data_IF_905079243489
#
_entry.id   IF_905079243489
#
_cell.length_a   1.000
_cell.length_b   1.000
_cell.length_c   1.000
_cell.angle_alpha   90.00
_cell.angle_beta   90.00
_cell.angle_gamma   90.00
#
_symmetry.space_group_name_H-M   'P 1'
#
loop_
_entity.id
_entity.type
_entity.pdbx_description
1 polymer ?
#
# COMPACT_ATOMS: atom_id res chain seq x y z
N UNK A 1 0.78 9.13 30.69
CA UNK A 1 1.63 9.19 29.54
C UNK A 1 0.94 9.63 28.23
N UNK A 2 1.54 10.92 28.06
CA UNK A 2 1.37 11.29 26.22
C UNK A 2 1.96 11.39 25.66
N UNK A 3 2.74 10.39 25.38
CA UNK A 3 3.99 9.88 24.58
C UNK A 3 3.41 9.72 23.13
N UNK A 4 3.83 10.45 22.40
CA UNK A 4 3.05 10.10 20.55
C UNK A 4 2.62 11.35 19.75
N UNK A 5 2.42 11.31 18.66
CA UNK A 5 2.14 12.42 18.07
C UNK A 5 0.28 13.28 18.23
N UNK A 6 -0.68 12.33 18.49
CA UNK A 6 -1.87 13.04 19.21
C UNK A 6 -1.52 14.12 20.78
N UNK A 7 -0.50 13.37 21.72
CA UNK A 7 0.20 14.29 22.60
C UNK A 7 0.90 15.27 22.58
N UNK A 8 1.39 14.94 21.69
CA UNK A 8 2.42 16.50 21.35
C UNK A 8 1.70 17.79 20.52
N UNK A 9 0.54 17.20 18.98
CA UNK A 9 0.24 17.94 18.49
C UNK A 9 -1.54 18.24 18.59
N UNK A 10 -1.68 17.74 19.86
CA UNK A 10 -3.64 17.60 20.07
C UNK A 10 -4.46 16.44 19.58
N UNK A 11 -3.99 16.31 18.71
CA UNK A 11 -4.80 15.76 17.52
C UNK A 11 -4.12 14.22 16.50
N UNK A 12 -4.74 13.91 16.14
CA UNK A 12 -4.05 13.13 15.22
C UNK A 12 -5.73 12.83 14.01
N UNK A 13 -5.50 13.80 12.75
CA UNK A 13 -6.53 13.55 11.56
C UNK A 13 -6.22 12.15 10.73
N UNK A 14 -4.91 12.10 10.07
CA UNK A 14 -4.71 11.21 9.33
C UNK A 14 -3.27 10.14 9.91
N UNK A 15 -4.15 8.60 9.32
CA UNK A 15 -2.59 8.03 9.22
C UNK A 15 -2.90 7.19 8.48
N UNK A 16 -1.06 7.22 8.13
CA UNK A 16 -0.40 6.62 6.39
C UNK A 16 0.22 5.36 6.68
N UNK A 17 -0.26 4.20 6.66
CA UNK A 17 0.67 3.38 6.51
C UNK A 17 1.51 2.56 5.09
N UNK A 18 2.21 3.48 5.36
CA UNK A 18 3.88 3.40 4.07
C UNK A 18 4.72 1.94 4.42
N UNK A 19 4.93 2.03 5.40
CA UNK A 19 6.42 1.48 6.15
C UNK A 19 6.41 -0.42 5.62
N UNK A 20 6.96 -0.72 4.74
CA UNK A 20 7.08 -2.05 4.08
C UNK A 20 8.60 -2.47 3.88
N UNK A 21 8.56 -3.83 3.75
CA UNK A 21 9.85 -4.82 3.59
C UNK A 21 9.57 -5.52 2.49
N UNK A 22 10.31 -6.08 1.56
CA UNK A 22 9.96 -7.36 0.52
C UNK A 22 11.17 -8.38 1.26
N UNK A 23 10.57 -9.36 0.66
CA UNK A 23 11.86 -10.37 0.48
C UNK A 23 11.46 -11.55 -1.09
N UNK A 24 12.37 -11.71 -1.64
CA UNK A 24 12.36 -12.63 -3.02
C UNK A 24 12.48 -13.81 -2.28
N UNK A 25 11.50 -15.01 -2.97
CA UNK A 25 11.26 -16.25 -3.00
C UNK A 25 10.22 -16.64 -3.51
N UNK A 26 9.80 -17.43 -3.68
CA UNK A 26 8.86 -18.80 -3.74
C UNK A 26 8.20 -19.23 -2.70
N UNK A 27 7.12 -20.39 -2.47
CA UNK A 27 7.14 -20.74 -1.33
C UNK A 27 7.70 -21.93 -1.00
N UNK A 28 8.72 -22.42 -2.14
CA UNK A 28 9.57 -23.51 -1.30
C UNK A 28 11.07 -23.19 -1.11
N UNK A 29 11.02 -21.76 -1.44
CA UNK A 29 12.81 -21.89 -1.18
C UNK A 29 12.62 -20.40 -0.37
N UNK A 30 11.92 -19.21 0.17
CA UNK A 30 11.56 -18.42 1.30
C UNK A 30 12.05 -18.91 2.30
N UNK A 31 13.29 -18.25 2.83
CA UNK A 31 13.16 -18.30 4.37
C UNK A 31 12.31 -18.41 5.38
N UNK A 32 12.15 -18.64 6.46
CA UNK A 32 10.84 -18.92 7.55
C UNK A 32 11.55 -16.98 8.26
N UNK A 33 12.55 -16.87 8.48
CA UNK A 33 12.93 -15.63 8.79
C UNK A 33 12.42 -14.27 7.96
N UNK A 34 12.92 -14.85 6.71
CA UNK A 34 12.45 -13.40 5.79
C UNK A 34 11.19 -13.61 5.62
N UNK A 35 10.06 -14.93 5.34
CA UNK A 35 8.85 -14.68 5.74
C UNK A 35 8.10 -13.58 6.74
N UNK A 36 8.67 -14.07 8.04
CA UNK A 36 8.15 -13.57 9.35
C UNK A 36 8.27 -11.94 9.65
N UNK A 37 9.89 -11.76 8.96
CA UNK A 37 10.41 -10.05 9.15
C UNK A 37 9.21 -9.54 7.45
N UNK A 38 8.46 -9.89 6.77
CA UNK A 38 7.35 -9.65 5.90
C UNK A 38 6.26 -8.94 6.19
N UNK A 39 6.04 -10.16 7.04
CA UNK A 39 4.57 -10.44 7.67
C UNK A 39 4.05 -9.44 8.96
N UNK A 40 5.34 -9.57 9.44
CA UNK A 40 6.01 -8.43 10.84
C UNK A 40 5.98 -6.91 10.17
N UNK A 41 6.45 -6.61 9.33
CA UNK A 41 6.73 -5.13 9.08
C UNK A 41 5.42 -4.75 8.54
N UNK A 42 4.68 -5.12 7.03
CA UNK A 42 3.91 -4.90 6.95
C UNK A 42 2.35 -5.19 7.15
N UNK A 43 2.49 -6.53 7.45
CA UNK A 43 0.37 -7.28 8.10
C UNK A 43 0.58 -6.64 9.26
N UNK A 44 1.55 -6.71 10.30
CA UNK A 44 1.51 -6.59 11.59
C UNK A 44 1.24 -4.94 11.83
N UNK A 45 2.34 -4.55 11.13
CA UNK A 45 2.50 -3.16 11.10
C UNK A 45 1.46 -2.34 11.04
N UNK A 46 0.74 -2.46 9.83
CA UNK A 46 -0.34 -1.70 9.36
C UNK A 46 -1.73 -2.31 10.62
N UNK A 47 -1.98 -3.05 10.87
CA UNK A 47 -2.79 -3.53 12.12
C UNK A 47 -2.32 -2.49 13.58
N UNK A 48 -1.33 -2.79 13.72
CA UNK A 48 -1.05 -2.37 15.26
C UNK A 48 -0.98 -0.83 15.09
N UNK A 49 -0.72 -0.47 13.88
CA UNK A 49 -0.17 1.15 13.61
C UNK A 49 -1.72 1.72 13.93
N UNK A 50 -2.56 1.11 13.15
CA UNK A 50 -4.19 1.19 12.89
C UNK A 50 -4.82 1.21 14.12
N UNK A 51 -4.46 -0.12 14.42
CA UNK A 51 -5.02 -0.09 16.01
C UNK A 51 -5.21 1.16 17.11
N UNK A 52 -3.78 1.75 17.30
CA UNK A 52 -3.24 2.52 17.95
C UNK A 52 -3.95 3.91 17.63
N UNK A 53 -3.69 4.07 16.58
CA UNK A 53 -4.28 5.74 15.80
C UNK A 53 -5.73 5.44 15.77
N UNK A 54 -6.87 4.52 15.73
CA UNK A 54 -8.30 4.67 15.68
C UNK A 54 -8.97 5.03 17.10
N UNK A 55 -8.60 5.56 18.57
CA UNK A 55 -9.11 6.14 18.90
C UNK A 55 -9.09 7.55 18.95
N UNK A 56 -7.79 7.94 18.48
CA UNK A 56 -7.68 9.70 18.18
C UNK A 56 -8.23 9.76 16.72
N UNK A 57 -7.96 9.06 15.79
CA UNK A 57 -9.10 9.22 14.41
C UNK A 57 -10.66 9.67 14.66
N UNK A 58 -11.19 8.29 15.40
CA UNK A 58 -12.83 8.79 15.81
C UNK A 58 -13.31 9.96 16.64
N UNK A 59 -12.25 10.74 17.40
CA UNK A 59 -12.56 11.69 18.11
C UNK A 59 -12.88 12.99 16.90
N UNK A 60 -11.83 12.92 15.68
CA UNK A 60 -12.09 13.90 14.65
C UNK A 60 -12.66 13.59 13.95
N UNK A 61 -13.59 12.40 13.40
CA UNK A 61 -13.69 11.47 11.70
C UNK A 61 -12.75 11.79 10.98
N UNK A 62 -11.63 11.49 11.34
CA UNK A 62 -10.16 11.07 10.55
C UNK A 62 -10.08 9.86 9.10
N UNK A 63 -9.44 9.63 8.87
CA UNK A 63 -9.32 8.50 8.01
C UNK A 63 -8.03 8.13 8.05
N UNK A 64 -7.43 6.46 7.33
CA UNK A 64 -6.38 5.65 6.97
C UNK A 64 -6.21 5.67 5.82
N UNK A 65 -4.93 6.13 5.34
CA UNK A 65 -4.84 5.26 3.63
C UNK A 65 -3.41 4.58 4.15
N UNK A 66 -3.83 3.19 3.26
CA UNK A 66 -2.73 1.91 3.74
C UNK A 66 -2.12 1.92 1.84
N UNK A 67 -0.53 2.50 2.18
CA UNK A 67 -0.24 2.32 0.56
C UNK A 67 0.17 0.23 0.62
N UNK A 68 -0.87 -0.18 -0.31
CA UNK A 68 -0.39 -1.52 -0.68
C UNK A 68 0.48 -1.96 -1.52
N UNK A 69 -0.12 -2.62 -2.67
CA UNK A 69 0.88 -3.05 -3.67
C UNK A 69 0.09 -3.17 -5.00
N UNK A 70 0.36 -3.41 -6.32
CA UNK A 70 -0.45 -4.03 -7.04
C UNK A 70 -0.33 -5.87 -6.86
N UNK A 71 0.77 -5.87 -6.22
CA UNK A 71 1.40 -7.44 -5.64
C UNK A 71 0.43 -7.84 -4.73
N UNK A 72 -0.48 -7.32 -3.91
CA UNK A 72 -1.48 -7.28 -3.57
C UNK A 72 -3.03 -7.44 -3.86
N UNK A 73 -3.23 -7.04 -4.91
CA UNK A 73 -4.65 -7.02 -5.55
C UNK A 73 -4.44 -8.22 -6.45
N UNK A 74 -2.82 -8.88 -6.85
CA UNK A 74 -2.30 -10.00 -7.79
C UNK A 74 -1.91 -10.42 -7.11
N UNK A 75 -0.68 -11.38 -7.78
CA UNK A 75 0.36 -11.87 -7.53
C UNK A 75 1.72 -11.79 -8.30
N UNK A 76 2.85 -11.69 -7.94
CA UNK A 76 3.98 -11.34 -8.66
C UNK A 76 4.95 -12.56 -8.48
N UNK A 77 5.54 -13.56 -9.19
CA UNK A 77 6.51 -14.15 -9.47
C UNK A 77 8.08 -14.05 -8.21
N UNK A 78 7.97 -15.19 -7.73
CA UNK A 78 9.19 -15.23 -7.01
C UNK A 78 9.23 -14.00 -5.74
N UNK A 79 7.27 -13.60 -5.32
CA UNK A 79 6.95 -12.76 -3.88
C UNK A 79 6.46 -13.24 -3.06
N UNK A 80 6.34 -14.50 -2.50
CA UNK A 80 5.61 -15.03 -1.91
C UNK A 80 5.03 -14.37 -0.82
N UNK A 81 5.85 -14.40 0.17
CA UNK A 81 5.62 -13.24 1.36
C UNK A 81 5.35 -12.06 1.25
N UNK A 82 5.96 -11.35 -0.06
CA UNK A 82 5.31 -9.58 -0.24
C UNK A 82 3.72 -9.79 -0.91
N UNK A 83 3.60 -10.56 -1.73
CA UNK A 83 2.21 -10.73 -2.17
C UNK A 83 1.25 -10.99 -0.94
N UNK A 84 1.37 -12.04 -0.19
CA UNK A 84 0.67 -12.68 1.00
C UNK A 84 0.35 -11.47 2.20
N UNK A 85 1.49 -10.37 2.24
CA UNK A 85 0.89 -9.49 3.22
C UNK A 85 0.71 -8.42 2.59
N UNK A 86 0.88 -8.03 1.47
CA UNK A 86 -0.03 -6.80 0.99
C UNK A 86 -1.22 -7.28 0.73
N UNK A 87 -1.67 -8.65 0.60
CA UNK A 87 -2.79 -9.22 0.58
C UNK A 87 -3.81 -9.40 1.46
N UNK A 88 -2.42 -9.10 2.66
CA UNK A 88 -3.48 -8.78 4.00
C UNK A 88 -3.81 -7.41 3.89
N UNK A 89 -3.09 -6.66 3.98
CA UNK A 89 -3.53 -5.30 3.92
C UNK A 89 -5.16 -4.96 2.80
N UNK A 90 -4.79 -5.36 1.77
CA UNK A 90 -6.29 -5.14 0.75
C UNK A 90 -7.34 -5.92 1.48
N UNK A 91 -7.30 -7.16 2.23
CA UNK A 91 -8.32 -7.09 3.35
C UNK A 91 -8.93 -6.74 4.23
N UNK A 92 -8.31 -6.16 5.20
CA UNK A 92 -7.78 -5.10 6.16
C UNK A 92 -8.06 -3.76 5.83
N UNK A 93 -8.11 -3.40 5.15
CA UNK A 93 -8.32 -2.36 4.46
C UNK A 93 -10.02 -2.29 3.74
N UNK A 94 -10.53 -3.16 3.87
CA UNK A 94 -12.12 -3.59 3.53
C UNK A 94 -13.00 -3.58 4.75
N UNK A 95 -12.22 -4.60 5.97
CA UNK A 95 -13.07 -4.92 7.28
C UNK A 95 -13.02 -3.74 7.98
N UNK A 96 -11.65 -2.77 8.05
CA UNK A 96 -11.44 -1.78 9.08
C UNK A 96 -12.75 -0.54 8.47
N UNK A 97 -12.76 -0.31 6.93
CA UNK A 97 -13.53 0.60 6.66
C UNK A 97 -14.96 0.23 6.76
N UNK A 98 -15.34 -1.14 6.70
CA UNK A 98 -16.71 -1.49 7.21
C UNK A 98 -17.18 -1.47 8.91
N UNK A 99 -15.84 -1.35 9.16
CA UNK A 99 -16.47 -1.48 10.91
C UNK A 99 -15.86 -0.32 11.50
N UNK A 100 -15.15 0.77 10.70
CA UNK A 100 -14.97 2.67 11.21
C UNK A 100 -15.50 3.30 10.55
N UNK A 101 -16.47 3.16 9.66
CA UNK A 101 -17.70 4.02 8.65
C UNK A 101 -18.58 4.28 9.83
N UNK A 102 -19.36 3.95 10.35
CA UNK A 102 -20.60 4.27 11.38
C UNK A 102 -19.74 5.39 12.49
N UNK A 103 -18.13 5.01 12.78
CA UNK A 103 -17.75 5.66 13.51
C UNK A 103 -17.19 7.24 12.88
N UNK A 104 -17.45 7.56 11.37
CA UNK A 104 -16.73 8.47 11.07
C UNK A 104 -15.26 8.52 10.80
N UNK A 105 -14.65 7.02 10.34
CA UNK A 105 -13.32 6.56 9.77
C UNK A 105 -13.15 6.28 8.89
N UNK A 106 -12.75 6.96 7.51
CA UNK A 106 -12.79 6.06 6.04
C UNK A 106 -11.65 5.46 6.29
N UNK A 107 -11.46 4.35 5.43
CA UNK A 107 -9.87 3.75 5.56
C UNK A 107 -10.18 3.18 3.81
N UNK A 108 -8.97 3.59 3.13
CA UNK A 108 -8.78 3.46 2.23
C UNK A 108 -7.62 3.04 1.87
N UNK A 109 -7.08 2.41 0.47
CA UNK A 109 -5.61 2.26 -0.23
C UNK A 109 -5.25 2.66 -1.52
N UNK A 110 -4.14 2.70 -1.58
CA UNK A 110 -3.14 3.10 -2.86
C UNK A 110 -2.60 1.89 -3.17
N UNK A 111 -2.27 1.49 -4.62
CA UNK A 111 -1.65 0.23 -4.56
C UNK A 111 -0.54 1.01 -6.08
N UNK A 112 0.72 0.98 -5.45
CA UNK A 112 1.34 1.72 -6.59
C UNK A 112 2.21 0.33 -7.28
N UNK A 113 2.08 0.77 -8.72
CA UNK A 113 3.31 -0.49 -9.41
C UNK A 113 5.05 -0.08 -8.92
N UNK A 114 5.92 -0.25 -9.44
CA UNK A 114 6.99 0.06 -9.84
C UNK A 114 7.36 1.88 -9.43
N UNK A 115 7.70 2.11 -8.42
CA UNK A 115 7.95 3.50 -8.02
C UNK A 115 9.09 3.51 -7.79
N UNK A 116 9.77 5.14 -8.21
CA UNK A 116 11.02 5.24 -8.04
C UNK A 116 11.92 5.57 -6.25
N UNK A 117 11.79 4.68 -5.80
CA UNK A 117 12.48 4.74 -4.42
C UNK A 117 13.59 3.93 -3.95
N UNK A 118 14.19 4.31 -3.09
CA UNK A 118 15.47 3.49 -2.62
C UNK A 118 15.44 2.04 -2.55
N UNK A 119 14.03 1.65 -2.33
CA UNK A 119 13.89 0.12 -2.28
C UNK A 119 13.68 -0.75 -3.56
N UNK A 120 13.68 0.40 -4.61
CA UNK A 120 13.45 -0.13 -6.28
C UNK A 120 14.72 0.32 -6.67
N UNK A 121 15.86 0.65 -6.19
CA UNK A 121 16.90 0.88 -6.63
C UNK A 121 17.59 0.16 -7.52
N UNK A 122 17.77 -1.73 -7.11
CA UNK A 122 18.01 -2.42 -8.09
C UNK A 122 17.34 -2.78 -9.36
N UNK A 123 16.27 -2.73 -9.22
CA UNK A 123 15.00 -2.52 -10.19
C UNK A 123 15.15 -1.25 -11.89
N UNK A 124 15.13 0.10 -10.80
CA UNK A 124 15.22 1.30 -11.63
C UNK A 124 16.74 1.29 -12.22
N UNK A 125 17.64 0.89 -11.70
CA UNK A 125 19.40 1.08 -12.17
C UNK A 125 19.87 0.19 -13.26
N UNK A 126 18.70 -0.84 -13.11
CA UNK A 126 18.89 -2.34 -14.24
C UNK A 126 18.00 -1.91 -15.28
N UNK A 127 19.00 -1.69 -16.35
CA UNK A 127 17.84 -1.54 -17.74
C UNK A 127 17.10 -2.59 -18.46
N UNK A 128 17.79 -3.95 -18.38
CA UNK A 128 17.33 -4.96 -18.84
C UNK A 128 15.82 -4.90 -17.94
N UNK A 129 16.08 -4.92 -16.13
CA UNK A 129 14.52 -4.65 -15.65
C UNK A 129 13.49 -4.05 -16.09
N UNK A 130 13.85 -2.83 -16.29
CA UNK A 130 13.46 -1.38 -16.28
C UNK A 130 12.77 -1.90 -18.03
N UNK A 131 12.89 -2.37 -18.82
CA UNK A 131 12.69 -2.68 -19.72
C UNK A 131 11.82 -3.49 -19.97
N UNK A 132 11.27 -4.78 -19.35
CA UNK A 132 10.84 -5.57 -18.92
C UNK A 132 9.54 -4.72 -17.96
N UNK A 133 9.44 -4.17 -16.99
CA UNK A 133 8.50 -3.08 -16.44
C UNK A 133 7.87 -1.98 -17.54
N UNK A 134 8.69 -1.30 -18.21
CA UNK A 134 8.09 -0.34 -19.43
C UNK A 134 7.06 -1.66 -20.38
N UNK A 135 7.55 -2.53 -20.79
CA UNK A 135 6.60 -3.12 -21.44
C UNK A 135 4.96 -3.76 -20.78
N UNK A 136 4.95 -3.39 -19.45
CA UNK A 136 3.70 -4.22 -18.93
C UNK A 136 2.94 -2.91 -18.01
N UNK A 137 3.70 -1.73 -17.57
CA UNK A 137 3.34 -0.75 -17.45
C UNK A 137 2.53 0.51 -18.81
N UNK A 138 1.87 0.40 -19.26
CA UNK A 138 1.16 1.24 -20.59
C UNK A 138 1.69 2.74 -20.40
N UNK A 139 2.20 3.34 -19.25
CA UNK A 139 3.01 4.63 -19.27
C UNK A 139 4.47 4.91 -19.23
N UNK A 140 5.04 3.41 -19.50
CA UNK A 140 6.35 2.83 -19.72
C UNK A 140 7.90 4.11 -18.95
N UNK A 141 7.08 3.95 -17.59
CA UNK A 141 7.76 4.08 -16.38
C UNK A 141 7.41 4.18 -15.17
N UNK A 142 8.59 4.22 -14.27
CA UNK A 142 8.09 4.14 -12.82
C UNK A 142 7.12 5.06 -12.74
N UNK A 143 6.52 5.04 -11.23
CA UNK A 143 5.87 5.95 -10.93
C UNK A 143 6.94 7.09 -10.06
N UNK A 144 6.40 8.33 -9.95
CA UNK A 144 7.86 9.19 -9.01
C UNK A 144 6.70 9.16 -7.71
N UNK A 145 7.72 9.05 -6.58
CA UNK A 145 6.83 8.92 -5.29
C UNK A 145 5.79 9.98 -4.79
N UNK A 146 5.80 11.64 -5.73
CA UNK A 146 4.62 12.83 -5.62
C UNK A 146 4.10 12.00 -6.26
N UNK A 147 3.53 10.89 -7.76
CA UNK A 147 2.59 10.66 -7.99
C UNK A 147 1.15 9.91 -7.35
N UNK A 148 2.18 9.18 -6.24
CA UNK A 148 1.71 8.16 -5.24
C UNK A 148 1.40 9.07 -4.07
N UNK A 149 1.95 10.03 -3.31
CA UNK A 149 1.27 10.86 -2.64
C UNK A 149 0.46 11.55 -2.72
N UNK A 150 0.33 12.07 -3.58
CA UNK A 150 -0.72 13.27 -4.29
C UNK A 150 -2.30 12.31 -4.26
N UNK A 151 -2.11 10.53 -4.73
CA UNK A 151 -3.71 10.33 -4.55
C UNK A 151 -4.05 9.88 -2.96
N UNK A 152 -2.36 9.65 -2.12
CA UNK A 152 -3.01 9.73 -0.85
C UNK A 152 -3.26 10.64 -0.29
N UNK A 153 -3.03 11.96 -0.80
CA UNK A 153 -3.48 13.56 -0.33
C UNK A 153 -4.79 13.73 -0.59
N UNK A 154 -5.45 13.03 -1.67
CA UNK A 154 -6.56 13.17 -2.23
C UNK A 154 -7.84 12.41 -1.22
N UNK A 155 -7.18 11.05 -0.87
CA UNK A 155 -8.13 10.28 -0.22
C UNK A 155 -8.02 10.55 1.04
N UNK A 156 -6.87 11.27 1.46
CA UNK A 156 -6.89 12.21 3.28
C UNK A 156 -7.28 13.31 3.26
N UNK A 157 -8.52 14.37 1.61
CA UNK A 157 -9.04 15.30 1.75
C UNK A 157 -10.12 15.29 2.10
N UNK A 158 -11.22 16.69 2.00
CA UNK A 158 -12.58 16.48 1.74
C UNK A 158 -12.94 15.71 0.70
N UNK A 159 -12.59 16.22 -0.85
CA UNK A 159 -12.48 15.75 -1.37
C UNK A 159 -13.05 14.63 -1.33
N UNK A 160 -12.73 13.69 -0.79
CA UNK A 160 -13.24 12.13 -0.98
C UNK A 160 -13.88 11.76 0.33
N UNK A 161 -14.68 12.71 0.85
CA UNK A 161 -15.58 12.30 2.06
C UNK A 161 -16.26 11.29 2.37
N UNK A 162 -16.78 10.88 0.72
CA UNK A 162 -17.57 9.27 0.65
C UNK A 162 -17.18 8.25 0.00
N UNK A 163 -15.94 8.44 -0.15
CA UNK A 163 -14.73 6.75 -0.55
C UNK A 163 -13.99 6.45 0.84
N UNK A 164 -14.16 5.37 0.66
CA UNK A 164 -14.02 4.39 1.99
C UNK A 164 -14.29 3.07 1.01
N UNK A 165 -13.22 2.05 2.22
CA UNK A 165 -12.83 0.95 1.59
C UNK A 165 -12.45 0.72 0.02
N UNK A 166 -12.34 1.44 -0.76
CA UNK A 166 -11.74 1.50 -1.96
C UNK A 166 -9.62 0.67 -2.15
N UNK A 167 -9.83 0.36 -3.24
CA UNK A 167 -8.30 0.24 -3.69
C UNK A 167 -8.13 0.37 -4.94
N UNK A 168 -7.52 1.78 -4.40
CA UNK A 168 -7.44 2.57 -5.70
C UNK A 168 -5.64 2.13 -6.28
N UNK A 169 -5.65 1.39 -7.69
CA UNK A 169 -4.11 1.35 -8.51
C UNK A 169 -3.95 2.77 -8.79
N UNK A 170 -2.75 2.92 -8.46
CA UNK A 170 -1.61 3.92 -8.86
C UNK A 170 -0.20 2.87 -9.79
N UNK A 171 -0.71 3.12 -10.42
CA UNK A 171 0.21 1.47 -11.42
C UNK A 171 0.11 1.91 -13.15
N UNK A 172 0.56 3.17 -13.79
CA UNK A 172 0.63 3.59 -14.76
C UNK A 172 -0.48 2.65 -15.82
N UNK A 173 -1.50 2.14 -15.94
CA UNK A 173 -1.96 1.14 -16.14
C UNK A 173 -2.24 -0.04 -16.15
N UNK A 174 -1.30 -0.91 -15.26
CA UNK A 174 -0.65 -2.11 -15.73
C UNK A 174 -1.56 -2.67 -14.95
N UNK A 175 -2.93 -2.87 -14.11
CA UNK A 175 -3.64 -3.89 -13.86
C UNK A 175 -4.84 -3.14 -14.77
N UNK A 176 -5.24 -2.41 -15.52
CA UNK A 176 -6.03 -2.41 -16.74
C UNK A 176 -5.75 -3.40 -17.78
N UNK A 177 -4.29 -4.01 -17.58
CA UNK A 177 -4.19 -5.22 -18.90
C UNK A 177 -5.47 -6.57 -18.30
N UNK A 178 -5.58 -7.36 -19.41
CA UNK A 178 -6.06 -8.70 -18.84
C UNK A 178 -5.45 -9.71 -18.99
N UNK A 179 -3.97 -9.29 -18.43
CA UNK A 179 -2.69 -10.23 -19.00
C UNK A 179 -1.79 -10.63 -20.03
N UNK A 180 -2.96 -10.47 -21.21
CA UNK A 180 -2.50 -10.79 -22.59
C UNK A 180 -1.32 -9.77 -23.18
N UNK A 181 -0.51 -10.48 -23.69
CA UNK A 181 0.47 -9.70 -24.33
C UNK A 181 0.52 -8.35 -25.26
N UNK A 182 1.09 -7.53 -25.29
CA UNK A 182 0.85 -6.35 -26.35
C UNK A 182 1.03 -6.65 -27.26
N UNK A 183 0.50 -7.22 -28.84
CA UNK A 183 0.81 -7.32 -30.01
C UNK A 183 0.43 -6.44 -31.29
N UNK A 184 0.28 -5.25 -30.55
CA UNK A 184 -0.02 -4.16 -31.20
C UNK A 184 0.69 -2.80 -30.99
#
# INVERSE_FOLDING_TARGET
MKYGVAGEYGRLDVLVNNAAVAAVGTVGDIGTADWRQVMSVVADGTFFMSRAALPHLRAVGGNIVNVGSVSGLGGDWGLAAYNAAKGAVVNLTHAMALDHGAEGVRVNAVHPSLTATEMATPVVESETAMAAFRQRIPMQRAAEPEEVADVIAFLASADARFVNGVQIPVDGGLRASSGQPRMF
#
